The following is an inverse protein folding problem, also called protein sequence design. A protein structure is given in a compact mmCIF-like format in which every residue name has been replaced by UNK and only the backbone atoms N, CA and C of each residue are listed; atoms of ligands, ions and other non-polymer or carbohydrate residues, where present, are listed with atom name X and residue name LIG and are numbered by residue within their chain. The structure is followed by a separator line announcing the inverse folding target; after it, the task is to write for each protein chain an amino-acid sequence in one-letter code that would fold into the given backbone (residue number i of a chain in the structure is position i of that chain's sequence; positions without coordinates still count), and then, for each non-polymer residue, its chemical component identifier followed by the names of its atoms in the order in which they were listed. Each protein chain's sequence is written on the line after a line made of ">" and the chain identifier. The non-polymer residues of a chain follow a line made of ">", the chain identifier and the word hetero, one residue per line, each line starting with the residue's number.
data_IF_497057852670
#
_entry.id   IF_497057852670
#
_cell.length_a   1.000
_cell.length_b   1.000
_cell.length_c   1.000
_cell.angle_alpha   90.00
_cell.angle_beta   90.00
_cell.angle_gamma   90.00
#
_symmetry.space_group_name_H-M   'P 1'
#
loop_
_entity.id
_entity.type
_entity.pdbx_description
1 polymer ?
#
# COMPACT_ATOMS: atom_id res chain seq x y z
N UNK A 1 10.08 -50.56 4.40
CA UNK A 1 9.73 -49.38 3.48
C UNK A 1 11.34 -49.57 2.69
N UNK A 2 11.69 -50.09 1.10
CA UNK A 2 13.13 -51.15 0.76
C UNK A 2 13.41 -49.31 0.16
N UNK A 3 14.54 -49.54 0.04
CA UNK A 3 15.58 -48.65 -0.40
C UNK A 3 15.02 -47.98 -2.06
N UNK A 4 14.54 -49.08 -2.89
CA UNK A 4 13.94 -48.79 -4.07
C UNK A 4 12.83 -48.07 -4.30
N UNK A 5 11.68 -48.38 -2.91
CA UNK A 5 10.78 -47.42 -3.20
C UNK A 5 10.73 -46.30 -3.05
N UNK A 6 11.79 -45.47 -2.15
CA UNK A 6 12.43 -43.94 -1.85
C UNK A 6 12.46 -43.64 -3.10
N UNK A 7 13.23 -44.21 -3.83
CA UNK A 7 13.75 -44.03 -5.23
C UNK A 7 13.47 -43.87 -6.32
N UNK A 8 12.03 -44.33 -6.42
CA UNK A 8 10.92 -44.21 -7.12
C UNK A 8 10.06 -43.27 -6.72
N UNK A 9 9.68 -42.74 -5.31
CA UNK A 9 8.87 -41.87 -5.01
C UNK A 9 9.62 -40.13 -5.74
N UNK A 10 10.92 -40.66 -5.50
CA UNK A 10 12.01 -39.35 -5.37
C UNK A 10 11.94 -39.08 -6.79
N UNK A 11 12.03 -40.34 -7.92
CA UNK A 11 12.25 -39.29 -8.74
C UNK A 11 10.71 -39.62 -9.86
N UNK A 12 9.70 -39.54 -9.30
CA UNK A 12 8.10 -39.21 -9.43
C UNK A 12 7.92 -38.09 -8.96
N UNK A 13 8.75 -37.38 -8.22
CA UNK A 13 8.09 -35.97 -7.15
C UNK A 13 9.27 -35.29 -8.34
N UNK A 14 10.55 -35.42 -8.49
CA UNK A 14 11.18 -34.70 -9.65
C UNK A 14 10.88 -35.00 -10.68
N UNK A 15 10.58 -35.60 -11.65
CA UNK A 15 9.61 -35.93 -13.11
C UNK A 15 8.27 -35.08 -12.98
N UNK A 16 7.71 -35.20 -11.79
CA UNK A 16 6.31 -34.08 -12.24
C UNK A 16 6.68 -32.58 -11.75
N UNK A 17 7.78 -32.16 -10.62
CA UNK A 17 8.63 -31.65 -10.91
C UNK A 17 9.20 -30.17 -12.25
N UNK A 18 9.51 -31.26 -13.08
CA UNK A 18 10.11 -30.95 -13.80
C UNK A 18 9.15 -30.72 -15.05
N UNK A 19 8.24 -31.11 -15.39
CA UNK A 19 6.89 -31.14 -16.16
C UNK A 19 5.87 -30.00 -15.92
N UNK A 20 6.13 -29.27 -14.33
CA UNK A 20 5.87 -28.39 -14.08
C UNK A 20 6.51 -26.94 -14.51
N UNK A 21 7.72 -27.31 -13.72
CA UNK A 21 8.50 -26.18 -14.73
C UNK A 21 8.40 -25.97 -16.20
N UNK A 22 8.67 -26.88 -17.07
CA UNK A 22 8.65 -26.56 -18.97
C UNK A 22 7.63 -26.14 -18.87
N UNK A 23 6.52 -26.19 -18.47
CA UNK A 23 5.17 -25.31 -18.69
C UNK A 23 4.62 -24.24 -17.92
N UNK A 24 5.90 -23.24 -17.80
CA UNK A 24 5.77 -22.23 -16.65
C UNK A 24 5.70 -20.57 -17.45
N UNK A 25 6.50 -20.84 -18.49
CA UNK A 25 7.08 -19.70 -19.75
C UNK A 25 5.76 -18.85 -19.67
N UNK A 26 4.76 -19.63 -20.64
CA UNK A 26 3.58 -18.97 -21.45
C UNK A 26 2.02 -19.14 -20.27
N UNK A 27 2.63 -19.83 -18.99
CA UNK A 27 1.03 -20.27 -17.99
C UNK A 27 1.03 -20.26 -16.82
N UNK A 28 1.92 -19.05 -16.52
CA UNK A 28 2.23 -18.47 -15.36
C UNK A 28 0.49 -17.60 -15.22
N UNK A 29 0.53 -16.66 -16.36
CA UNK A 29 -0.08 -15.62 -16.28
C UNK A 29 -1.72 -16.34 -16.79
N UNK A 30 -1.69 -17.22 -17.95
CA UNK A 30 -3.26 -18.44 -17.99
C UNK A 30 -3.49 -18.62 -16.48
N UNK A 31 -2.88 -19.11 -15.69
CA UNK A 31 -3.02 -19.53 -14.19
C UNK A 31 -3.68 -18.60 -13.06
N UNK A 32 -3.16 -17.54 -13.14
CA UNK A 32 -3.34 -16.27 -13.03
C UNK A 32 -5.10 -15.66 -12.67
N UNK A 33 -4.94 -15.67 -14.14
CA UNK A 33 -6.41 -15.08 -14.86
C UNK A 33 -7.31 -16.12 -14.64
N UNK A 34 -7.09 -17.79 -14.87
CA UNK A 34 -8.38 -18.58 -14.69
C UNK A 34 -8.53 -18.21 -12.91
N UNK A 35 -7.52 -18.66 -11.67
CA UNK A 35 -7.82 -18.60 -10.38
C UNK A 35 -8.32 -16.77 -9.95
N UNK A 36 -8.33 -15.79 -11.01
CA UNK A 36 -8.90 -14.46 -10.71
C UNK A 36 -10.96 -14.65 -11.23
N UNK A 37 -10.53 -15.12 -12.30
CA UNK A 37 -12.22 -15.74 -12.83
C UNK A 37 -13.25 -16.47 -12.09
N UNK A 38 -12.44 -17.56 -11.27
CA UNK A 38 -12.96 -18.13 -10.52
C UNK A 38 -13.31 -17.87 -9.23
N UNK A 39 -12.37 -16.50 -8.52
CA UNK A 39 -12.83 -15.91 -7.93
C UNK A 39 -13.97 -14.65 -7.69
N UNK A 40 -13.93 -13.88 -8.83
CA UNK A 40 -14.98 -13.15 -9.78
C UNK A 40 -16.65 -14.29 -9.53
N UNK A 41 -16.71 -14.95 -9.70
CA UNK A 41 -17.66 -15.78 -9.90
C UNK A 41 -18.57 -16.01 -8.20
N UNK A 42 -17.19 -16.13 -6.90
CA UNK A 42 -17.56 -16.38 -6.22
C UNK A 42 -17.91 -15.27 -5.11
N UNK A 43 -17.58 -14.04 -5.61
CA UNK A 43 -17.77 -12.84 -4.87
C UNK A 43 -18.98 -12.08 -5.95
N UNK A 44 -19.01 -12.79 -6.73
CA UNK A 44 -19.91 -11.75 -7.48
C UNK A 44 -21.28 -11.65 -6.82
N UNK A 45 -21.94 -12.27 -6.26
CA UNK A 45 -23.17 -12.10 -5.15
C UNK A 45 -23.02 -10.59 -4.26
N UNK A 46 -21.73 -10.42 -3.34
CA UNK A 46 -21.41 -9.45 -3.38
C UNK A 46 -21.34 -8.25 -3.57
N UNK A 47 -20.25 -7.95 -5.07
CA UNK A 47 -20.38 -7.02 -5.94
C UNK A 47 -21.73 -6.50 -6.67
N UNK A 48 -22.43 -7.73 -7.20
CA UNK A 48 -23.82 -7.21 -7.44
C UNK A 48 -24.95 -6.23 -6.39
N UNK A 49 -24.87 -6.98 -4.83
CA UNK A 49 -25.27 -5.79 -4.28
C UNK A 49 -24.92 -4.74 -3.75
N UNK A 50 -23.38 -4.66 -4.03
CA UNK A 50 -22.42 -3.22 -3.76
C UNK A 50 -23.08 -2.47 -5.09
N UNK A 51 -23.32 -3.31 -5.98
CA UNK A 51 -23.39 -2.05 -7.39
C UNK A 51 -24.62 -1.53 -7.02
N UNK A 52 -25.75 -2.25 -6.78
CA UNK A 52 -27.36 -1.64 -6.56
C UNK A 52 -26.86 -0.78 -5.83
N UNK A 53 -26.66 -0.92 -4.77
CA UNK A 53 -27.08 0.12 -3.70
C UNK A 53 -26.02 0.94 -3.96
N UNK A 54 -24.64 1.32 -4.78
CA UNK A 54 -24.02 2.48 -5.38
C UNK A 54 -25.42 3.21 -6.27
N UNK A 55 -26.20 2.45 -7.13
CA UNK A 55 -27.52 2.94 -7.96
C UNK A 55 -28.33 3.41 -7.01
N UNK A 56 -28.89 2.84 -6.13
CA UNK A 56 -29.67 3.84 -4.77
C UNK A 56 -29.51 4.50 -4.60
N UNK A 57 -27.84 4.89 -4.08
CA UNK A 57 -27.53 6.19 -4.00
C UNK A 57 -27.16 7.24 -4.96
N UNK A 58 -27.02 6.65 -6.15
CA UNK A 58 -26.73 7.74 -7.21
C UNK A 58 -28.10 8.44 -7.18
N UNK A 59 -29.14 7.32 -7.28
CA UNK A 59 -30.58 7.92 -7.78
C UNK A 59 -31.34 8.94 -6.68
N UNK A 60 -30.56 8.84 -5.39
CA UNK A 60 -31.04 9.87 -4.27
C UNK A 60 -30.55 11.11 -4.36
N UNK A 61 -29.06 10.84 -4.77
CA UNK A 61 -27.85 12.18 -5.19
C UNK A 61 -28.26 12.96 -6.48
N UNK A 62 -28.90 12.73 -7.52
CA UNK A 62 -29.88 13.10 -8.33
C UNK A 62 -30.86 14.27 -7.65
N UNK A 63 -31.78 13.81 -6.59
CA UNK A 63 -32.66 14.30 -6.41
C UNK A 63 -32.48 15.01 -5.64
N UNK A 64 -31.21 15.06 -5.29
CA UNK A 64 -30.68 16.02 -3.95
C UNK A 64 -29.79 16.84 -4.33
N UNK A 65 -29.39 17.23 -5.75
CA UNK A 65 -28.02 17.80 -6.39
C UNK A 65 -28.14 17.78 -7.81
N UNK A 66 -29.08 17.36 -8.44
CA UNK A 66 -29.41 18.15 -9.96
C UNK A 66 -29.49 19.14 -10.17
N UNK A 67 -28.60 20.33 -10.58
CA UNK A 67 -28.49 21.08 -11.64
C UNK A 67 -28.04 22.08 -10.34
N UNK A 68 -27.40 21.46 -9.38
CA UNK A 68 -26.91 22.71 -8.09
C UNK A 68 -25.47 23.06 -8.09
N UNK A 69 -24.40 22.10 -8.60
CA UNK A 69 -23.41 22.00 -8.74
C UNK A 69 -22.65 23.06 -9.95
N UNK A 70 -23.85 23.85 -10.77
CA UNK A 70 -22.76 24.84 -11.12
C UNK A 70 -22.25 26.21 -10.58
N UNK A 71 -21.37 26.71 -11.37
CA UNK A 71 -20.96 28.35 -10.66
C UNK A 71 -20.19 29.11 -11.76
N UNK A 72 -20.51 30.27 -11.11
CA UNK A 72 -19.42 31.33 -12.08
C UNK A 72 -17.63 31.00 -11.95
N UNK A 73 -17.11 31.41 -12.87
CA UNK A 73 -15.34 32.16 -12.57
C UNK A 73 -15.40 33.50 -11.51
N UNK A 74 -16.22 34.05 -11.35
CA UNK A 74 -16.39 34.77 -10.35
C UNK A 74 -17.15 34.50 -9.13
N UNK A 75 -17.19 34.61 -7.66
CA UNK A 75 -18.16 34.07 -6.73
C UNK A 75 -19.25 35.45 -6.67
N UNK A 76 -19.19 36.61 -7.90
CA UNK A 76 -20.32 37.49 -7.59
C UNK A 76 -21.33 37.60 -8.48
N UNK A 77 -21.64 36.25 -8.99
CA UNK A 77 -22.43 35.92 -10.01
C UNK A 77 -23.23 34.77 -9.94
N UNK A 78 -24.77 34.91 -9.74
CA UNK A 78 -25.10 33.48 -9.28
C UNK A 78 -26.30 32.84 -10.22
N UNK A 79 -26.45 33.55 -11.53
CA UNK A 79 -26.89 32.77 -12.51
C UNK A 79 -26.23 32.93 -13.52
N UNK A 80 -26.59 31.83 -14.51
CA UNK A 80 -25.95 31.85 -16.06
C UNK A 80 -26.11 33.20 -16.46
N UNK A 81 -27.34 33.89 -16.65
CA UNK A 81 -27.45 35.15 -17.03
C UNK A 81 -26.32 36.02 -16.75
N UNK A 82 -26.15 36.21 -15.81
CA UNK A 82 -25.62 37.51 -14.83
C UNK A 82 -23.69 36.94 -15.64
N UNK A 83 -23.71 35.94 -15.95
CA UNK A 83 -22.26 35.43 -15.72
C UNK A 83 -21.75 35.28 -17.12
N UNK A 84 -21.28 36.54 -17.69
CA UNK A 84 -21.16 37.33 -18.95
C UNK A 84 -19.79 38.66 -19.04
N UNK A 85 -19.36 39.28 -19.52
CA UNK A 85 -18.27 39.71 -19.54
C UNK A 85 -16.97 39.35 -18.72
N UNK A 86 -16.14 40.46 -18.38
CA UNK A 86 -14.83 40.43 -17.83
C UNK A 86 -14.90 40.53 -16.34
N UNK A 87 -14.09 39.88 -15.73
CA UNK A 87 -13.97 40.13 -14.09
C UNK A 87 -12.32 40.45 -13.83
N UNK A 88 -11.81 41.26 -12.34
CA UNK A 88 -10.78 41.28 -12.17
C UNK A 88 -10.34 40.29 -11.47
N UNK A 89 -9.02 39.57 -11.86
CA UNK A 89 -8.17 39.09 -10.84
C UNK A 89 -6.93 39.54 -10.42
N UNK A 90 -7.14 39.54 -8.59
CA UNK A 90 -5.66 40.01 -8.36
C UNK A 90 -4.57 38.84 -8.09
N UNK A 91 -3.72 38.72 -8.56
CA UNK A 91 -2.70 37.85 -8.48
C UNK A 91 -1.95 38.04 -7.14
N UNK A 92 -1.89 36.68 -6.05
CA UNK A 92 -1.59 36.54 -4.39
C UNK A 92 -2.37 37.86 -3.93
N UNK A 93 -3.73 38.26 -4.19
CA UNK A 93 -4.11 39.35 -3.51
C UNK A 93 -3.51 40.93 -3.71
N UNK A 94 -2.73 40.78 -5.13
CA UNK A 94 -2.14 42.02 -5.05
C UNK A 94 -3.20 43.00 -5.63
N UNK A 95 -3.34 44.05 -4.90
CA UNK A 95 -4.35 44.98 -5.45
C UNK A 95 -4.13 46.02 -6.98
N UNK A 96 -2.73 46.30 -7.05
CA UNK A 96 -1.54 46.71 -7.72
C UNK A 96 -1.88 46.32 -8.95
N UNK A 97 -1.93 44.65 -8.96
CA UNK A 97 -1.73 44.31 -10.55
C UNK A 97 -3.29 43.33 -10.78
N UNK A 98 -4.19 44.15 -11.26
CA UNK A 98 -5.68 43.17 -11.45
C UNK A 98 -5.32 42.71 -12.97
N UNK A 99 -5.71 41.80 -13.35
CA UNK A 99 -5.58 41.18 -14.68
C UNK A 99 -7.27 40.65 -14.75
N UNK A 100 -7.13 41.29 -16.31
CA UNK A 100 -8.89 40.88 -16.51
C UNK A 100 -9.20 39.37 -17.22
N UNK A 101 -9.84 38.56 -16.60
CA UNK A 101 -10.32 37.36 -17.42
C UNK A 101 -12.02 37.43 -18.23
N UNK A 102 -12.45 36.86 -18.63
CA UNK A 102 -13.98 36.02 -19.03
C UNK A 102 -14.48 35.49 -17.95
N UNK A 103 -15.67 35.78 -17.84
CA UNK A 103 -16.65 35.07 -16.97
C UNK A 103 -17.13 33.62 -18.04
N UNK A 104 -17.21 32.72 -17.22
CA UNK A 104 -17.46 31.34 -17.51
C UNK A 104 -17.98 30.44 -17.13
N UNK A 105 -19.86 30.48 -17.13
CA UNK A 105 -20.50 29.42 -16.57
C UNK A 105 -20.19 27.83 -16.98
N UNK A 106 -19.81 27.21 -15.51
CA UNK A 106 -19.31 25.84 -15.77
C UNK A 106 -19.77 25.00 -14.59
N UNK A 107 -20.15 24.09 -14.91
CA UNK A 107 -20.54 22.65 -13.94
C UNK A 107 -19.25 22.20 -13.09
N UNK A 108 -19.55 21.45 -11.99
CA UNK A 108 -18.18 20.70 -11.17
C UNK A 108 -18.24 19.88 -12.29
N UNK A 109 -17.11 18.84 -11.96
CA UNK A 109 -16.33 18.07 -12.72
C UNK A 109 -16.98 16.69 -12.62
N UNK A 110 -17.37 16.49 -11.29
CA UNK A 110 -18.18 15.75 -10.54
C UNK A 110 -19.29 16.41 -10.13
N UNK A 111 -20.78 15.73 -11.42
CA UNK A 111 -21.89 16.07 -10.25
C UNK A 111 -22.77 15.00 -10.30
N UNK A 112 -24.16 15.26 -10.06
CA UNK A 112 -25.23 14.45 -9.97
C UNK A 112 -26.53 14.96 -10.62
N UNK A 113 -26.33 15.62 -12.05
CA UNK A 113 -27.35 16.11 -12.91
C UNK A 113 -28.17 14.73 -13.73
N UNK A 114 -27.12 13.56 -14.04
CA UNK A 114 -27.93 12.29 -14.75
C UNK A 114 -27.30 11.12 -13.53
N UNK A 115 -27.86 10.02 -13.59
CA UNK A 115 -27.39 8.65 -13.07
C UNK A 115 -26.45 8.28 -12.98
N UNK A 116 -25.57 8.10 -14.38
CA UNK A 116 -24.45 7.84 -14.85
C UNK A 116 -23.37 8.27 -14.27
N UNK A 117 -23.61 9.67 -14.07
CA UNK A 117 -23.12 11.15 -13.75
C UNK A 117 -22.09 10.56 -12.44
N UNK A 118 -24.01 10.64 -11.60
CA UNK A 118 -23.91 10.26 -10.18
C UNK A 118 -23.35 9.13 -9.60
N UNK A 119 -23.38 7.85 -10.68
CA UNK A 119 -22.37 6.41 -10.23
C UNK A 119 -20.87 7.18 -10.03
N UNK A 120 -20.32 7.52 -11.51
CA UNK A 120 -19.52 7.73 -11.45
C UNK A 120 -18.50 8.97 -9.86
N UNK A 121 -19.43 9.95 -9.88
CA UNK A 121 -19.21 10.92 -8.85
C UNK A 121 -19.01 10.12 -7.95
N UNK A 122 -19.70 8.98 -7.22
CA UNK A 122 -20.00 8.21 -6.08
C UNK A 122 -18.88 7.22 -6.26
N UNK A 123 -18.15 6.64 -7.24
CA UNK A 123 -17.27 5.92 -7.50
C UNK A 123 -15.69 6.40 -6.76
N UNK A 124 -15.45 8.18 -7.19
CA UNK A 124 -14.93 8.78 -6.81
C UNK A 124 -14.58 8.58 -5.45
N UNK A 125 -16.08 8.93 -4.64
CA UNK A 125 -16.34 9.13 -3.06
C UNK A 125 -15.82 8.21 -2.89
N UNK A 126 -16.04 6.46 -3.32
CA UNK A 126 -15.60 5.13 -2.64
C UNK A 126 -14.36 5.59 -2.63
N UNK A 127 -13.66 5.59 -3.75
CA UNK A 127 -12.30 5.41 -3.64
C UNK A 127 -11.57 6.39 -2.59
N UNK A 128 -12.04 7.10 -1.98
CA UNK A 128 -11.84 8.35 -0.87
C UNK A 128 -10.71 9.40 -1.72
N UNK A 129 -11.03 9.51 -2.94
CA UNK A 129 -10.22 10.64 -3.79
C UNK A 129 -11.34 11.92 -3.97
N UNK A 130 -10.50 12.82 -3.72
CA UNK A 130 -11.16 14.17 -3.68
C UNK A 130 -12.58 14.37 -3.28
N UNK A 131 -13.45 13.25 -2.16
CA UNK A 131 -14.23 13.63 -2.10
C UNK A 131 -14.68 14.93 -0.93
N UNK A 132 -13.55 15.39 0.17
CA UNK A 132 -13.97 16.47 0.41
C UNK A 132 -14.30 17.61 -0.16
N UNK A 133 -13.54 17.78 -1.08
CA UNK A 133 -13.92 18.89 -2.28
C UNK A 133 -15.69 18.87 -2.74
N UNK A 134 -15.47 17.92 -3.32
CA UNK A 134 -17.13 17.21 -3.47
C UNK A 134 -18.02 17.85 -2.51
N UNK A 135 -18.16 17.12 -1.20
CA UNK A 135 -18.49 17.62 0.12
C UNK A 135 -18.89 18.81 0.05
N UNK A 136 -17.63 19.64 -0.02
CA UNK A 136 -17.87 21.32 0.05
C UNK A 136 -18.53 21.59 -0.95
N UNK A 137 -18.50 21.25 -2.04
CA UNK A 137 -19.27 21.82 -3.43
C UNK A 137 -20.99 21.59 -2.81
N UNK A 138 -21.20 20.38 -2.52
CA UNK A 138 -22.56 19.92 -1.74
C UNK A 138 -23.04 20.67 -1.32
N UNK A 139 -22.28 21.05 -0.06
CA UNK A 139 -22.47 22.08 0.88
C UNK A 139 -23.00 23.40 0.72
N UNK A 140 -21.81 23.61 0.01
CA UNK A 140 -23.33 25.13 -1.11
C UNK A 140 -23.62 24.96 -1.97
N UNK A 141 -24.08 23.84 -2.38
CA UNK A 141 -24.94 23.88 -3.13
C UNK A 141 -26.76 24.24 -3.13
N UNK A 142 -27.18 25.39 -3.38
CA UNK A 142 -28.39 26.29 -3.42
C UNK A 142 -29.68 25.45 -4.46
N UNK A 143 -29.96 26.24 -5.07
CA UNK A 143 -31.12 26.13 -6.03
C UNK A 143 -30.36 25.49 -7.15
N UNK A 144 -31.70 25.01 -8.37
CA UNK A 144 -31.51 24.42 -9.12
C UNK A 144 -30.86 25.41 -10.28
N UNK A 145 -29.90 25.22 -10.82
CA UNK A 145 -29.45 26.26 -11.84
C UNK A 145 -29.13 27.46 -11.18
N UNK A 146 -28.49 27.67 -10.24
CA UNK A 146 -27.92 28.47 -9.07
C UNK A 146 -26.85 28.58 -8.68
N UNK A 147 -25.74 29.86 -8.46
CA UNK A 147 -24.55 29.62 -8.16
C UNK A 147 -24.23 28.96 -6.59
N UNK A 148 -23.47 28.56 -5.97
CA UNK A 148 -22.79 28.33 -4.41
C UNK A 148 -23.34 29.72 -3.87
N UNK A 149 -23.74 28.86 -2.58
CA UNK A 149 -23.83 29.83 -1.08
C UNK A 149 -22.97 29.06 -0.14
N UNK A 150 -21.74 29.76 0.41
CA UNK A 150 -21.22 28.92 1.35
C UNK A 150 -21.74 28.80 2.43
N UNK A 151 -21.72 27.74 2.83
CA UNK A 151 -22.05 26.90 4.08
C UNK A 151 -23.96 26.87 4.28
N UNK A 152 -24.55 26.92 2.98
CA UNK A 152 -26.15 27.02 2.86
C UNK A 152 -26.30 25.84 3.41
N UNK A 153 -26.18 24.63 3.14
CA UNK A 153 -26.46 23.13 3.29
C UNK A 153 -25.80 22.25 4.22
N UNK A 154 -25.62 22.47 5.38
CA UNK A 154 -24.49 21.66 6.18
C UNK A 154 -24.87 20.08 5.88
N UNK A 155 -25.82 20.17 6.37
CA UNK A 155 -27.25 18.60 6.58
C UNK A 155 -26.58 17.80 5.54
N UNK A 156 -26.57 18.11 4.31
CA UNK A 156 -26.10 17.34 3.35
C UNK A 156 -24.86 16.47 3.36
N UNK A 157 -23.89 17.07 4.36
CA UNK A 157 -22.88 15.94 5.15
C UNK A 157 -22.83 14.67 5.21
N UNK A 158 -24.26 14.90 5.99
CA UNK A 158 -24.50 13.35 6.32
C UNK A 158 -24.66 12.05 5.32
N UNK A 159 -25.42 12.71 4.35
CA UNK A 159 -25.69 11.70 2.89
C UNK A 159 -23.89 10.93 2.51
N UNK A 160 -22.95 11.80 2.41
CA UNK A 160 -21.87 11.29 2.26
C UNK A 160 -21.16 10.46 3.07
N UNK A 161 -21.08 11.14 4.30
CA UNK A 161 -20.59 10.04 5.50
C UNK A 161 -21.42 8.65 5.75
N UNK A 162 -22.66 8.59 5.64
CA UNK A 162 -23.42 7.76 5.62
C UNK A 162 -23.21 6.85 4.49
N UNK A 163 -23.21 7.29 3.31
CA UNK A 163 -22.68 6.16 1.89
C UNK A 163 -21.59 5.87 2.35
N UNK A 164 -20.51 6.58 2.58
CA UNK A 164 -18.93 6.00 2.67
C UNK A 164 -18.75 5.01 3.79
N UNK A 165 -19.59 4.99 5.12
CA UNK A 165 -19.38 3.78 6.30
C UNK A 165 -20.01 2.44 5.35
N UNK A 166 -20.87 3.02 4.55
CA UNK A 166 -21.92 1.53 4.02
C UNK A 166 -21.06 1.01 2.79
N UNK A 167 -20.48 1.95 2.27
CA UNK A 167 -19.64 1.49 1.26
C UNK A 167 -18.20 0.63 1.75
N UNK A 168 -17.69 1.28 2.65
CA UNK A 168 -16.66 0.88 3.46
C UNK A 168 -16.82 -0.35 3.97
N UNK A 169 -17.83 -0.58 4.54
CA UNK A 169 -18.08 -2.47 5.20
C UNK A 169 -18.30 -2.94 4.18
N UNK A 170 -18.89 -2.84 3.00
CA UNK A 170 -18.88 -3.76 1.92
C UNK A 170 -17.63 -3.90 0.97
N UNK A 171 -17.10 -3.08 0.97
CA UNK A 171 -15.52 -3.17 0.53
C UNK A 171 -14.72 -4.07 1.23
N UNK A 172 -14.49 -3.55 2.38
CA UNK A 172 -13.68 -4.91 3.72
C UNK A 172 -14.16 -6.58 3.40
N UNK A 173 -15.79 -6.51 3.28
CA UNK A 173 -16.30 -7.44 2.55
C UNK A 173 -15.97 -8.38 1.90
N UNK A 174 -15.83 -7.48 0.23
CA UNK A 174 -15.37 -8.00 -0.77
C UNK A 174 -14.34 -8.88 -0.54
N UNK A 175 -13.07 -7.95 -0.04
CA UNK A 175 -11.99 -8.29 -0.09
C UNK A 175 -11.58 -9.68 1.11
N UNK A 176 -12.42 -9.71 2.21
CA UNK A 176 -12.04 -10.64 3.34
C UNK A 176 -12.74 -12.29 2.36
N UNK A 177 -13.72 -11.86 1.67
CA UNK A 177 -14.38 -12.87 0.56
C UNK A 177 -13.43 -13.24 -0.21
N UNK A 178 -13.06 -12.58 -0.90
CA UNK A 178 -11.84 -12.73 -1.50
C UNK A 178 -10.98 -13.63 -1.37
N UNK A 179 -10.19 -13.16 -0.48
CA UNK A 179 -9.05 -13.57 0.40
C UNK A 179 -9.20 -15.49 0.83
N UNK A 180 -10.13 -15.24 1.59
CA UNK A 180 -10.94 -16.31 1.73
C UNK A 180 -10.96 -17.60 1.21
N UNK A 181 -12.12 -17.31 0.08
CA UNK A 181 -12.36 -18.41 -0.96
C UNK A 181 -10.79 -18.75 -1.67
N UNK A 182 -9.86 -17.97 -2.29
CA UNK A 182 -8.82 -17.62 -2.79
C UNK A 182 -7.54 -19.06 -2.02
N UNK A 183 -7.73 -18.81 0.23
CA UNK A 183 -7.17 -19.06 0.21
C UNK A 183 -7.78 -21.15 0.53
N UNK A 184 -9.03 -21.38 0.31
CA UNK A 184 -9.61 -22.49 0.36
C UNK A 184 -9.34 -23.44 -0.53
N UNK A 185 -9.41 -22.38 -2.19
CA UNK A 185 -9.14 -22.71 -3.58
C UNK A 185 -8.01 -23.24 -3.73
N UNK A 186 -7.09 -22.61 -3.56
CA UNK A 186 -5.72 -22.85 -3.91
C UNK A 186 -4.89 -23.56 -2.93
N UNK A 187 -5.18 -22.93 -1.39
CA UNK A 187 -4.35 -23.35 -0.60
C UNK A 187 -4.62 -25.29 -0.32
N UNK A 188 -6.16 -25.19 -0.12
CA UNK A 188 -6.76 -26.47 0.61
C UNK A 188 -6.46 -27.94 -0.20
N UNK A 189 -7.51 -26.76 -1.36
CA UNK A 189 -7.48 -28.17 -2.53
C UNK A 189 -6.46 -28.88 -3.01
N UNK A 190 -5.19 -28.08 -2.90
CA UNK A 190 -3.83 -29.68 -3.15
C UNK A 190 -3.75 -30.54 -2.74
N UNK A 191 -3.89 -30.71 -1.37
CA UNK A 191 -3.64 -31.67 -0.32
C UNK A 191 -5.00 -32.07 0.18
N UNK A 192 -6.48 -31.92 -0.72
CA UNK A 192 -7.83 -32.85 -0.23
C UNK A 192 -7.14 -34.30 -0.02
N UNK A 193 -6.40 -34.89 -0.80
CA UNK A 193 -6.24 -35.69 -0.90
C UNK A 193 -5.14 -36.74 -0.30
N UNK A 194 -4.32 -35.61 0.79
CA UNK A 194 -3.08 -36.02 1.35
C UNK A 194 -3.80 -36.27 3.28
N UNK A 195 -2.89 -37.81 3.29
CA UNK A 195 -3.69 -37.85 4.48
C UNK A 195 -3.27 -37.52 5.65
N UNK A 196 -2.17 -36.62 5.10
CA UNK A 196 -0.93 -35.96 6.79
C UNK A 196 -1.74 -34.60 6.80
N UNK A 197 -1.89 -33.78 8.19
CA UNK A 197 -2.21 -32.30 8.31
C UNK A 197 -1.02 -32.27 8.57
N UNK A 198 -1.10 -30.79 8.23
CA UNK A 198 -0.36 -29.25 8.04
C UNK A 198 1.04 -29.50 8.87
N UNK A 199 0.86 -29.94 10.19
CA UNK A 199 1.67 -30.22 11.05
C UNK A 199 2.70 -31.35 10.65
N UNK A 200 2.34 -32.43 10.37
CA UNK A 200 3.26 -33.36 10.06
C UNK A 200 4.01 -33.33 8.77
N UNK A 201 3.15 -32.59 7.55
CA UNK A 201 3.83 -32.37 6.75
C UNK A 201 5.14 -31.52 6.95
N UNK A 202 4.82 -30.47 7.31
CA UNK A 202 6.23 -29.37 8.06
C UNK A 202 6.97 -29.80 8.41
N UNK A 203 6.75 -31.05 9.24
CA UNK A 203 7.48 -31.81 10.39
C UNK A 203 8.70 -32.72 8.90
N UNK A 204 8.20 -33.41 8.54
CA UNK A 204 8.45 -33.99 7.62
C UNK A 204 9.73 -33.74 6.34
N UNK A 205 9.00 -32.50 5.84
CA UNK A 205 9.70 -31.87 4.89
C UNK A 205 11.04 -31.21 5.86
N UNK A 206 10.91 -30.63 6.86
CA UNK A 206 11.88 -30.38 7.86
C UNK A 206 12.90 -31.35 8.15
N UNK A 207 12.70 -32.52 8.05
CA UNK A 207 13.60 -33.17 8.50
C UNK A 207 14.11 -33.77 7.30
N UNK A 208 14.03 -33.96 5.75
CA UNK A 208 14.23 -34.27 4.58
C UNK A 208 15.03 -32.88 4.08
N UNK A 209 14.97 -32.01 4.18
CA UNK A 209 15.51 -30.63 4.28
C UNK A 209 16.61 -30.16 4.95
N UNK A 210 16.40 -30.69 6.35
CA UNK A 210 17.49 -30.16 7.14
C UNK A 210 18.68 -30.38 6.55
N UNK A 211 19.88 -29.40 6.83
CA UNK A 211 21.10 -29.35 6.52
C UNK A 211 22.09 -29.11 7.53
N UNK A 212 23.13 -29.74 8.28
CA UNK A 212 24.37 -29.16 9.14
C UNK A 212 24.23 -27.67 8.68
N UNK A 213 24.22 -27.35 10.05
CA UNK A 213 24.86 -25.97 9.92
C UNK A 213 26.29 -26.09 9.92
N UNK A 214 27.06 -25.06 9.22
CA UNK A 214 28.59 -25.28 9.50
C UNK A 214 29.03 -24.05 9.98
N UNK A 215 29.17 -24.29 11.36
CA UNK A 215 29.83 -23.56 12.15
C UNK A 215 31.15 -23.34 12.02
N UNK A 216 32.13 -21.80 11.74
CA UNK A 216 33.27 -21.92 11.70
C UNK A 216 34.20 -21.93 12.88
N UNK A 217 35.21 -22.97 13.64
CA UNK A 217 35.64 -23.00 14.29
C UNK A 217 37.30 -22.45 13.71
N UNK A 218 37.84 -21.51 14.55
CA UNK A 218 39.60 -21.35 13.98
C UNK A 218 40.39 -22.25 14.68
N UNK A 219 41.33 -23.16 14.10
CA UNK A 219 42.71 -23.17 14.69
C UNK A 219 43.59 -23.25 15.36
N UNK A 220 44.02 -21.46 15.02
CA UNK A 220 44.98 -20.98 15.12
C UNK A 220 44.98 -20.52 17.04
N UNK A 221 45.67 -20.08 17.48
CA UNK A 221 45.42 -19.53 19.10
C UNK A 221 45.13 -18.41 18.93
N UNK A 222 45.56 -17.39 18.31
CA UNK A 222 45.25 -15.93 18.15
C UNK A 222 44.09 -15.57 17.52
N UNK A 223 44.21 -16.46 16.32
CA UNK A 223 42.64 -15.99 16.00
C UNK A 223 41.59 -16.90 16.39
N UNK A 224 41.94 -17.71 17.83
CA UNK A 224 40.78 -18.08 18.19
C UNK A 224 40.17 -17.11 19.53
N UNK A 225 41.14 -16.60 19.96
CA UNK A 225 40.60 -15.51 20.68
C UNK A 225 40.40 -14.22 20.46
N UNK A 226 40.50 -13.90 19.52
CA UNK A 226 39.64 -12.83 18.35
C UNK A 226 38.18 -13.08 17.94
N UNK A 227 38.02 -14.16 17.29
CA UNK A 227 37.12 -15.06 17.15
C UNK A 227 36.02 -15.12 18.74
N UNK A 228 36.83 -15.83 19.58
CA UNK A 228 36.03 -15.83 20.89
C UNK A 228 35.50 -14.42 20.95
N UNK A 229 35.91 -13.69 21.05
CA UNK A 229 35.73 -11.98 21.76
C UNK A 229 34.90 -11.58 20.61
N UNK A 230 34.95 -11.79 19.37
CA UNK A 230 34.01 -11.25 17.76
C UNK A 230 32.44 -11.91 18.26
N UNK A 231 32.44 -13.17 18.32
CA UNK A 231 31.42 -14.20 18.67
C UNK A 231 31.04 -14.00 19.94
N UNK A 232 31.20 -12.85 20.85
CA UNK A 232 31.06 -12.89 22.82
C UNK A 232 29.76 -12.33 22.26
N UNK A 233 28.30 -12.40 23.50
CA UNK A 233 27.41 -11.71 23.23
C UNK A 233 27.37 -10.49 23.82
N UNK A 234 28.68 -9.98 24.98
CA UNK A 234 28.96 -8.71 24.86
C UNK A 234 28.91 -7.87 23.76
N UNK A 235 29.92 -8.27 23.05
CA UNK A 235 30.35 -7.65 21.87
C UNK A 235 29.32 -7.24 20.70
N UNK A 236 28.43 -8.43 20.42
CA UNK A 236 26.96 -7.89 20.13
C UNK A 236 26.21 -7.40 20.68
N UNK A 237 25.98 -6.70 21.64
CA UNK A 237 25.39 -6.11 22.73
C UNK A 237 25.74 -4.97 22.38
N UNK A 238 27.16 -4.46 22.45
CA UNK A 238 27.69 -3.40 21.95
C UNK A 238 27.77 -2.84 20.82
N UNK A 239 27.54 -3.30 19.50
CA UNK A 239 27.71 -3.11 18.10
C UNK A 239 26.09 -2.58 18.56
N UNK A 240 25.04 -3.58 18.85
CA UNK A 240 23.95 -3.38 18.73
C UNK A 240 23.28 -1.69 19.34
N UNK A 241 23.87 -1.76 20.60
CA UNK A 241 23.58 -0.03 21.13
C UNK A 241 24.49 0.65 20.40
N UNK A 242 25.49 0.88 19.82
CA UNK A 242 26.12 1.93 18.59
C UNK A 242 25.09 1.81 17.79
N UNK A 243 24.65 0.65 17.16
CA UNK A 243 23.65 1.33 16.36
C UNK A 243 22.54 2.01 16.70
N UNK A 244 21.86 1.74 17.45
CA UNK A 244 21.08 2.39 18.28
C UNK A 244 21.38 4.02 18.37
N UNK A 245 22.56 4.11 19.11
CA UNK A 245 22.80 6.00 19.14
C UNK A 245 23.45 6.34 18.10
N UNK A 246 23.70 5.28 16.84
CA UNK A 246 23.85 6.15 15.63
C UNK A 246 22.70 6.28 14.98
N UNK A 247 21.98 5.97 15.28
CA UNK A 247 20.16 6.12 14.31
C UNK A 247 19.52 7.28 14.83
N UNK A 248 19.91 7.67 16.43
CA UNK A 248 19.50 8.63 17.53
C UNK A 248 19.93 9.79 16.72
N UNK A 249 21.31 9.85 16.71
CA UNK A 249 22.38 10.77 15.97
C UNK A 249 21.92 11.32 14.60
N UNK A 250 21.51 10.45 13.73
CA UNK A 250 20.99 10.75 12.51
C UNK A 250 19.79 11.41 12.79
N UNK A 251 18.54 10.84 13.70
CA UNK A 251 17.37 11.70 13.66
C UNK A 251 17.50 13.11 14.80
N UNK A 252 18.42 13.47 15.13
CA UNK A 252 18.60 14.67 15.83
C UNK A 252 19.20 15.60 15.16
N UNK A 253 19.34 15.51 13.49
CA UNK A 253 19.11 16.51 12.64
C UNK A 253 18.26 17.08 12.22
N UNK A 254 17.99 18.63 12.06
CA UNK A 254 17.33 19.48 12.06
C UNK A 254 17.64 20.70 11.44
N UNK A 255 16.92 21.45 10.66
CA UNK A 255 16.51 22.81 9.91
C UNK A 255 16.75 23.75 10.89
N UNK A 256 17.88 24.46 10.23
CA UNK A 256 18.44 25.72 11.13
C UNK A 256 18.92 25.22 12.36
N UNK A 257 19.73 24.51 12.85
CA UNK A 257 20.51 23.81 13.57
C UNK A 257 21.90 24.97 13.48
N UNK A 258 22.20 25.09 15.01
CA UNK A 258 23.86 26.22 14.90
C UNK A 258 24.88 25.17 14.42
N UNK A 259 25.48 26.16 13.90
CA UNK A 259 27.24 25.65 13.64
C UNK A 259 27.99 24.32 14.57
N UNK A 260 27.71 24.64 15.74
CA UNK A 260 28.57 23.86 16.86
C UNK A 260 27.78 22.74 16.87
N UNK A 261 26.81 22.75 17.20
CA UNK A 261 25.36 21.41 16.94
C UNK A 261 26.06 20.53 15.88
N UNK A 262 26.02 21.01 14.92
CA UNK A 262 26.62 20.54 13.23
C UNK A 262 28.11 19.98 13.44
N UNK A 263 28.48 20.57 13.65
CA UNK A 263 30.18 19.88 14.35
C UNK A 263 30.05 18.88 15.19
N UNK A 264 29.38 18.68 16.53
CA UNK A 264 29.37 17.83 17.47
C UNK A 264 28.80 16.31 16.56
N UNK A 265 27.41 16.63 15.99
CA UNK A 265 26.89 15.30 15.11
C UNK A 265 27.52 15.04 14.19
N UNK A 266 28.34 15.82 13.24
CA UNK A 266 29.60 15.13 12.05
C UNK A 266 30.57 14.58 12.75
N UNK A 267 31.20 14.91 14.15
CA UNK A 267 32.40 14.38 14.96
C UNK A 267 31.92 12.71 15.63
N UNK A 268 30.61 12.96 16.07
CA UNK A 268 30.48 12.03 15.95
C UNK A 268 29.98 10.57 15.41
N UNK A 269 29.47 11.20 13.98
CA UNK A 269 29.46 9.98 12.69
C UNK A 269 30.53 9.58 12.35
N UNK A 270 31.46 10.56 12.55
CA UNK A 270 32.89 10.26 12.04
C UNK A 270 33.31 8.60 13.25
N UNK A 271 33.02 9.08 14.41
CA UNK A 271 33.70 8.14 15.40
C UNK A 271 32.74 6.63 15.10
N UNK A 272 31.50 6.98 14.77
CA UNK A 272 30.90 5.49 14.33
C UNK A 272 31.33 5.09 13.46
N UNK A 273 31.62 5.74 12.22
CA UNK A 273 32.19 5.05 11.17
C UNK A 273 33.55 4.62 11.36
N UNK A 274 34.65 5.06 12.49
CA UNK A 274 35.77 4.36 12.73
C UNK A 274 35.70 3.15 13.80
N UNK A 275 34.48 3.13 14.60
CA UNK A 275 34.41 1.71 15.27
C UNK A 275 34.04 1.10 14.53
N UNK A 276 32.95 1.20 13.65
CA UNK A 276 32.28 0.15 12.92
C UNK A 276 33.29 -0.43 11.80
N UNK A 277 34.16 0.59 11.50
CA UNK A 277 35.67 -0.24 10.81
C UNK A 277 36.40 -1.05 11.24
N UNK A 278 36.69 -0.76 12.72
CA UNK A 278 37.18 -1.42 13.48
C UNK A 278 36.62 -3.10 13.76
N UNK A 279 35.04 -2.80 13.87
CA UNK A 279 34.23 -3.95 13.91
C UNK A 279 34.55 -4.61 12.71
N UNK A 280 34.27 -4.32 11.70
CA UNK A 280 35.00 -5.09 10.35
C UNK A 280 36.04 -5.82 10.78
N UNK A 281 37.19 -4.84 10.61
CA UNK A 281 38.53 -5.77 11.10
C UNK A 281 38.73 -6.33 11.86
N UNK A 282 38.00 -6.57 12.96
CA UNK A 282 38.07 -7.46 14.14
C UNK A 282 37.18 -8.68 13.12
N UNK A 283 36.04 -8.57 13.03
CA UNK A 283 35.38 -9.71 12.12
C UNK A 283 36.11 -10.54 10.74
N UNK A 284 36.39 -9.49 10.25
CA UNK A 284 37.49 -10.51 9.18
C UNK A 284 38.90 -11.14 9.66
N UNK A 285 39.63 -10.81 11.04
CA UNK A 285 40.10 -11.29 11.51
C UNK A 285 39.86 -12.47 12.28
N UNK A 286 38.84 -12.61 12.71
CA UNK A 286 38.36 -13.76 13.53
C UNK A 286 37.72 -14.87 12.18
N UNK A 287 37.41 -14.21 10.84
CA UNK A 287 36.74 -15.30 10.46
C UNK A 287 37.63 -15.78 9.28
N UNK A 288 38.67 -15.42 8.74
CA UNK A 288 39.46 -15.40 7.76
C UNK A 288 39.18 -15.48 6.09
N UNK A 289 39.61 -14.68 5.17
CA UNK A 289 39.14 -14.77 3.92
C UNK A 289 38.99 -15.97 3.89
N UNK A 290 38.19 -17.29 3.53
CA UNK A 290 38.07 -18.32 2.47
C UNK A 290 38.17 -17.25 0.84
N UNK A 291 39.29 -17.25 0.56
CA UNK A 291 39.25 -16.91 -0.56
C UNK A 291 39.19 -18.50 -1.08
N UNK A 292 37.99 -18.70 -1.69
CA UNK A 292 37.87 -20.06 -2.63
C UNK A 292 38.63 -19.81 -3.74
N UNK A 293 40.19 -19.92 -3.68
CA UNK A 293 40.39 -20.40 -4.97
C UNK A 293 39.64 -21.66 -5.41
N UNK A 294 38.65 -21.40 -6.39
CA UNK A 294 38.45 -22.52 -7.11
C UNK A 294 39.07 -21.83 -8.82
#
# INVERSE_FOLDING_TARGET
>A
MSKSEVSMTVHILSGQTQHIYAKIGRSDLDYVVKCVVVAIKTIGNIMLVTYLLQFMFAVIGVQLFKGKFFKCSDGSKMLEADCHGTYLIYENGDINKPRLKEREWKNNKFHFDDVAKAMLTLFTVSTFEGWPNLLYVSIDSNKENGGPIHNFRPIVAAYYIIYIIIIAFFMVNIFVGFVIVTFQNEGEQEYKNCELDKNQRNCIEFALKAKPVRRYIPKHGIQYKVWWFVTSSSFEYSIFVLIMINTVTLAMKFHKQPEYYTEILDALNMIFTAVFALEFVFKLAAFRFKVSLF
#
